data_IF_958185815952
#
_entry.id   IF_958185815952
#
_cell.length_a   1.000
_cell.length_b   1.000
_cell.length_c   1.000
_cell.angle_alpha   90.00
_cell.angle_beta   90.00
_cell.angle_gamma   90.00
#
_symmetry.space_group_name_H-M   'P 1'
#
loop_
_entity.id
_entity.type
_entity.pdbx_description
1 polymer ?
#
# COMPACT_ATOMS: atom_id res chain seq x y z
N UNK A 1 -40.21 56.80 -13.62
CA UNK A 1 -39.09 56.51 -12.15
C UNK A 1 -39.06 55.10 -12.34
N UNK A 2 -38.86 54.06 -13.23
CA UNK A 2 -38.51 52.61 -12.76
C UNK A 2 -37.32 52.30 -12.80
N UNK A 3 -36.75 51.87 -11.85
CA UNK A 3 -35.57 51.03 -11.96
C UNK A 3 -35.74 49.37 -11.57
N UNK A 4 -34.97 49.30 -13.02
CA UNK A 4 -35.25 47.41 -12.81
C UNK A 4 -33.84 47.08 -12.03
N UNK A 5 -33.98 46.70 -10.67
CA UNK A 5 -33.31 45.94 -10.47
C UNK A 5 -33.10 44.37 -11.05
N UNK A 6 -31.91 43.88 -11.98
CA UNK A 6 -31.72 43.24 -11.88
C UNK A 6 -30.51 42.26 -10.86
N UNK A 7 -31.15 41.00 -10.34
CA UNK A 7 -30.88 39.82 -9.22
C UNK A 7 -30.16 39.12 -9.79
N UNK A 8 -28.66 39.20 -10.03
CA UNK A 8 -27.83 38.15 -10.11
C UNK A 8 -28.02 36.82 -8.91
N UNK A 9 -28.37 36.03 -9.44
CA UNK A 9 -28.46 34.55 -8.94
C UNK A 9 -27.26 33.77 -8.24
N UNK A 10 -26.17 34.08 -7.62
CA UNK A 10 -25.32 33.46 -6.94
C UNK A 10 -25.80 32.29 -6.51
N UNK A 11 -25.25 31.15 -7.43
CA UNK A 11 -25.11 29.82 -7.13
C UNK A 11 -23.89 29.22 -6.93
N UNK A 12 -23.84 28.94 -5.16
CA UNK A 12 -22.93 28.60 -4.72
C UNK A 12 -22.73 26.77 -4.28
N UNK A 13 -21.70 27.29 -5.29
CA UNK A 13 -21.09 25.68 -5.35
C UNK A 13 -20.64 24.96 -4.46
N UNK A 14 -21.21 24.13 -3.72
CA UNK A 14 -20.77 23.08 -2.57
C UNK A 14 -19.96 22.54 -3.24
N UNK A 15 -19.00 22.13 -2.42
CA UNK A 15 -17.73 21.17 -2.83
C UNK A 15 -18.37 19.70 -2.70
N UNK A 16 -18.90 19.22 -2.85
CA UNK A 16 -19.30 17.68 -2.54
C UNK A 16 -17.46 17.17 -2.46
N UNK A 17 -17.32 17.00 -1.08
CA UNK A 17 -16.30 16.45 -0.48
C UNK A 17 -16.60 14.95 -1.29
N UNK A 18 -15.47 14.55 -2.17
CA UNK A 18 -15.90 12.95 -2.18
C UNK A 18 -14.62 12.16 -1.19
N UNK A 19 -15.49 11.72 -1.15
CA UNK A 19 -14.79 10.95 0.33
C UNK A 19 -14.38 9.72 -0.45
N UNK A 20 -13.01 9.85 -0.39
CA UNK A 20 -11.84 8.65 -0.98
C UNK A 20 -12.25 7.68 -0.63
N UNK A 21 -13.13 6.53 -0.42
CA UNK A 21 -12.59 5.32 0.57
C UNK A 21 -11.51 4.57 0.40
N UNK A 22 -10.99 4.57 1.72
CA UNK A 22 -9.74 3.87 1.44
C UNK A 22 -10.04 1.91 0.74
N UNK A 23 -9.59 1.41 -0.51
CA UNK A 23 -9.30 0.14 -0.26
C UNK A 23 -8.56 -0.75 0.16
N UNK A 24 -9.31 -0.92 1.00
CA UNK A 24 -8.17 -1.96 2.43
C UNK A 24 -7.87 -3.39 1.57
N UNK A 25 -8.27 -3.80 0.29
CA UNK A 25 -7.71 -4.70 -0.12
C UNK A 25 -6.42 -4.45 -0.68
N UNK A 26 -6.51 -3.04 -1.86
CA UNK A 26 -5.13 -2.53 -2.13
C UNK A 26 -3.97 -2.10 -1.03
N UNK A 27 -4.47 -1.63 -0.24
CA UNK A 27 -3.48 -1.14 0.91
C UNK A 27 -3.09 -2.91 1.54
N UNK A 28 -4.01 -3.78 1.67
CA UNK A 28 -3.46 -5.05 1.86
C UNK A 28 -2.12 -5.25 0.93
N UNK A 29 -2.94 -5.78 -0.01
CA UNK A 29 -1.54 -6.34 -1.25
C UNK A 29 -0.40 -5.36 -1.55
N UNK A 30 -0.35 -3.91 -1.23
CA UNK A 30 1.09 -3.31 -1.09
C UNK A 30 1.56 -3.74 0.21
N UNK A 31 1.22 -3.67 1.31
CA UNK A 31 1.77 -4.16 2.49
C UNK A 31 2.35 -5.53 2.40
N UNK A 32 1.70 -6.60 2.04
CA UNK A 32 2.58 -7.88 1.56
C UNK A 32 3.73 -8.03 0.50
N UNK A 33 3.60 -6.69 -0.72
CA UNK A 33 4.83 -6.72 -1.15
C UNK A 33 5.60 -5.95 -0.72
N UNK A 34 5.38 -5.07 -0.07
CA UNK A 34 6.34 -4.22 1.01
C UNK A 34 6.98 -5.07 1.91
N UNK A 35 6.48 -6.11 3.23
CA UNK A 35 6.96 -7.02 3.68
C UNK A 35 7.55 -8.11 3.09
N UNK A 36 7.31 -8.58 2.04
CA UNK A 36 8.24 -9.77 1.31
C UNK A 36 9.65 -9.10 0.47
N UNK A 37 9.59 -7.76 0.50
CA UNK A 37 10.88 -7.43 0.14
C UNK A 37 11.97 -6.88 1.20
N UNK A 38 11.13 -6.06 1.88
CA UNK A 38 12.26 -5.72 3.28
C UNK A 38 12.37 -7.86 4.06
N UNK A 39 11.54 -8.66 3.62
CA UNK A 39 12.07 -9.74 4.36
C UNK A 39 13.44 -10.14 3.25
N UNK A 40 13.02 -10.04 2.26
CA UNK A 40 14.24 -10.35 1.31
C UNK A 40 15.42 -9.60 0.93
N UNK A 41 15.51 -8.79 1.54
CA UNK A 41 17.01 -8.17 2.10
C UNK A 41 17.07 -7.88 3.55
N UNK A 42 16.47 -8.47 4.64
CA UNK A 42 16.83 -8.85 5.88
C UNK A 42 18.50 -10.13 5.66
N UNK A 43 19.21 -8.59 6.80
CA UNK A 43 20.06 -9.71 6.83
C UNK A 43 20.56 -10.73 8.01
N UNK A 44 19.08 -11.40 8.49
CA UNK A 44 19.51 -12.51 9.17
C UNK A 44 18.62 -13.79 8.01
N UNK A 45 18.21 -13.21 7.04
CA UNK A 45 17.81 -14.21 5.90
C UNK A 45 19.01 -14.58 5.49
N UNK A 46 19.74 -16.47 5.12
CA UNK A 46 20.45 -16.08 4.15
C UNK A 46 20.25 -17.59 3.47
N UNK A 47 21.33 -17.87 2.64
CA UNK A 47 21.22 -19.43 2.62
C UNK A 47 19.57 -20.04 1.41
N UNK A 48 19.31 -21.25 1.83
CA UNK A 48 18.24 -21.74 1.34
C UNK A 48 16.35 -21.03 1.90
N UNK A 49 16.84 -20.42 2.84
CA UNK A 49 15.50 -19.61 3.28
C UNK A 49 15.41 -18.14 2.49
N UNK A 50 16.75 -17.91 2.29
CA UNK A 50 16.52 -16.23 1.29
C UNK A 50 16.13 -16.92 0.09
N UNK A 51 16.65 -17.94 -0.29
CA UNK A 51 15.64 -18.23 -1.97
C UNK A 51 14.12 -18.68 -1.36
N UNK A 52 14.04 -19.09 -0.78
CA UNK A 52 12.00 -19.35 -0.24
C UNK A 52 11.92 -17.59 -0.52
N UNK A 53 12.47 -16.49 0.52
CA UNK A 53 11.62 -15.77 0.85
C UNK A 53 11.68 -14.77 -0.53
N UNK A 54 12.72 -14.76 -1.71
CA UNK A 54 12.42 -14.51 -2.97
C UNK A 54 11.81 -14.33 -3.68
N UNK A 55 11.62 -15.81 -3.53
CA UNK A 55 10.07 -16.30 -4.19
C UNK A 55 8.76 -16.40 -3.92
N UNK A 56 8.75 -15.67 -2.71
CA UNK A 56 7.70 -15.18 -1.97
C UNK A 56 7.40 -14.14 -2.44
N UNK A 57 8.33 -13.24 -2.42
CA UNK A 57 8.82 -11.60 -2.63
C UNK A 57 8.16 -11.56 -4.16
N UNK A 58 8.70 -12.21 -5.32
CA UNK A 58 8.50 -12.47 -6.88
C UNK A 58 6.65 -12.17 -6.79
N UNK A 59 5.91 -13.61 -5.76
CA UNK A 59 4.91 -13.87 -6.06
C UNK A 59 3.72 -12.74 -5.35
N UNK A 60 3.83 -12.84 -4.34
CA UNK A 60 3.25 -11.25 -3.37
C UNK A 60 3.65 -9.88 -4.48
N UNK A 61 4.07 -9.73 -5.63
CA UNK A 61 4.76 -8.36 -6.30
C UNK A 61 3.93 -9.35 -7.36
N UNK A 62 3.92 -9.73 -8.01
CA UNK A 62 2.72 -10.60 -9.29
C UNK A 62 1.86 -10.42 -8.88
N UNK A 63 1.67 -10.73 -7.64
CA UNK A 63 -0.22 -10.97 -7.48
C UNK A 63 -0.78 -8.99 -7.29
N UNK A 64 -0.08 -8.56 -6.68
CA UNK A 64 0.01 -6.88 -6.60
C UNK A 64 -0.52 -6.10 -7.93
N UNK A 65 0.81 -6.56 -8.54
CA UNK A 65 0.51 -5.91 -9.87
C UNK A 65 -0.52 -6.32 -11.16
N UNK A 66 -1.32 -7.24 -10.87
CA UNK A 66 -2.41 -7.74 -11.40
C UNK A 66 -3.60 -7.12 -10.84
N UNK A 67 -3.35 -7.18 -9.59
CA UNK A 67 -4.85 -6.38 -8.87
C UNK A 67 -4.90 -5.21 -8.89
N UNK A 68 -3.47 -4.38 -8.59
CA UNK A 68 -3.63 -3.21 -8.69
C UNK A 68 -2.30 -2.69 -8.79
N UNK A 69 -2.08 -2.39 -9.79
CA UNK A 69 -0.89 -1.86 -11.07
C UNK A 69 -0.14 -0.72 -11.04
N UNK A 70 -0.71 0.70 -9.68
CA UNK A 70 -0.61 1.39 -9.34
C UNK A 70 0.70 1.62 -8.25
N UNK A 71 0.86 2.79 -8.10
CA UNK A 71 2.16 3.15 -7.15
C UNK A 71 3.09 2.45 -6.30
N UNK A 72 4.88 1.40 -7.26
CA UNK A 72 5.02 0.79 -6.62
C UNK A 72 5.92 1.13 -5.07
N UNK A 73 6.03 2.49 -4.78
CA UNK A 73 6.42 3.12 -3.67
C UNK A 73 5.86 3.08 -2.57
N UNK A 74 4.32 2.85 -2.39
CA UNK A 74 3.23 2.93 -1.18
C UNK A 74 3.51 2.14 -0.28
N UNK A 75 4.16 0.06 -1.15
CA UNK A 75 4.30 -1.28 -0.93
C UNK A 75 4.88 -0.83 1.16
N UNK A 76 6.21 -0.02 1.20
CA UNK A 76 7.30 -0.21 2.71
C UNK A 76 6.54 0.44 3.19
N UNK A 77 5.77 1.45 2.71
CA UNK A 77 4.51 2.30 3.91
C UNK A 77 3.74 1.34 4.42
N UNK A 78 2.86 1.12 3.52
CA UNK A 78 1.56 0.22 3.89
C UNK A 78 2.17 -1.07 4.67
N UNK A 79 3.31 -1.72 4.21
CA UNK A 79 4.00 -2.94 5.63
C UNK A 79 4.30 -2.29 7.04
N UNK A 80 4.97 -1.09 6.59
CA UNK A 80 4.96 -0.20 8.26
C UNK A 80 3.69 -0.51 8.87
N UNK A 81 2.55 0.22 8.17
CA UNK A 81 1.65 0.63 8.77
C UNK A 81 0.93 -0.26 9.57
N UNK A 82 0.45 -1.87 8.65
CA UNK A 82 0.25 -3.03 9.22
C UNK A 82 0.75 -4.02 10.28
N UNK A 83 2.22 -4.12 9.97
CA UNK A 83 3.06 -4.74 10.64
C UNK A 83 4.06 -4.32 11.61
N UNK A 84 4.34 -2.61 11.61
CA UNK A 84 5.45 -2.05 12.10
C UNK A 84 6.88 -2.41 11.49
N UNK A 85 6.94 -2.95 10.60
CA UNK A 85 7.80 -3.66 9.60
C UNK A 85 8.41 -2.59 8.33
N UNK A 86 9.69 -1.42 8.50
CA UNK A 86 9.95 -1.19 7.44
C UNK A 86 11.44 -0.77 6.84
N UNK A 87 11.50 0.05 5.73
CA UNK A 87 13.01 -0.44 5.57
C UNK A 87 13.85 -0.21 6.26
N UNK A 88 15.23 -1.13 5.83
CA UNK A 88 16.28 -0.72 6.92
C UNK A 88 15.98 -1.98 8.08
N UNK A 89 14.60 -2.61 8.23
CA UNK A 89 14.21 -3.29 9.19
C UNK A 89 15.41 -4.65 9.03
N UNK A 90 15.33 -5.59 9.74
CA UNK A 90 15.86 -7.02 9.45
C UNK A 90 15.14 -8.02 10.35
N UNK A 91 13.82 -8.16 9.71
CA UNK A 91 12.95 -9.40 10.33
C UNK A 91 13.67 -10.92 10.24
N UNK A 92 13.38 -11.69 11.30
CA UNK A 92 14.05 -13.32 11.05
C UNK A 92 12.82 -13.89 9.99
N UNK A 93 13.66 -15.08 9.92
CA UNK A 93 13.08 -16.19 8.46
C UNK A 93 11.38 -16.28 9.49
N UNK A 94 11.69 -16.95 10.20
CA UNK A 94 10.00 -17.24 11.14
C UNK A 94 9.17 -16.14 11.23
N UNK A 95 9.72 -14.81 11.38
CA UNK A 95 9.20 -13.71 11.09
C UNK A 95 8.20 -13.41 9.96
N UNK A 96 9.22 -13.65 8.86
CA UNK A 96 8.95 -13.58 7.58
C UNK A 96 7.64 -14.24 7.43
N UNK A 97 7.93 -15.48 7.51
CA UNK A 97 7.20 -16.60 7.11
C UNK A 97 5.83 -16.84 7.23
N UNK A 98 5.75 -16.48 8.96
CA UNK A 98 4.50 -16.45 9.38
C UNK A 98 3.33 -15.09 9.07
N UNK A 99 3.63 -14.04 8.92
CA UNK A 99 3.16 -12.98 8.41
C UNK A 99 2.81 -13.07 6.87
N UNK A 100 3.97 -13.69 6.12
CA UNK A 100 3.58 -13.58 4.51
C UNK A 100 2.97 -14.93 3.89
N UNK A 101 2.37 -15.88 5.03
CA UNK A 101 1.84 -17.11 4.73
C UNK A 101 0.29 -17.12 4.64
N UNK A 102 -0.05 -15.40 5.30
CA UNK A 102 -1.65 -15.35 5.13
C UNK A 102 -2.06 -14.89 3.49
#
# INVERSE_FOLDING_TARGET
>A
MHKYIKTILITVAVPTHAFATINMAEVNAYAYEGLAEICANSRHILGSELKEIKVLYLNKKRLRQAMFPADPNFSHYAAKQLWDIGTGDNPSFDECVTLLSK
#
